data_IF_603913343051
#
_entry.id   IF_603913343051
#
_cell.length_a   1.000
_cell.length_b   1.000
_cell.length_c   1.000
_cell.angle_alpha   90.00
_cell.angle_beta   90.00
_cell.angle_gamma   90.00
#
_symmetry.space_group_name_H-M   'P 1'
#
loop_
_entity.id
_entity.type
_entity.pdbx_description
1 polymer ?
#
# COMPACT_ATOMS: atom_id res chain seq x y z
N UNK A 1 -28.86 -53.32 4.05
CA UNK A 1 -28.68 -52.66 2.53
C UNK A 1 -29.18 -50.93 3.50
N UNK A 2 -30.05 -51.04 4.13
CA UNK A 2 -31.20 -49.44 4.05
C UNK A 2 -29.71 -48.78 5.02
N UNK A 3 -28.88 -49.48 6.03
CA UNK A 3 -28.09 -48.67 6.82
C UNK A 3 -26.80 -48.14 6.08
N UNK A 4 -26.57 -48.79 4.96
CA UNK A 4 -25.68 -48.56 4.03
C UNK A 4 -25.96 -47.11 3.15
N UNK A 5 -27.02 -47.22 3.14
CA UNK A 5 -27.59 -45.79 2.34
C UNK A 5 -27.62 -44.71 3.30
N UNK A 6 -27.77 -44.69 4.63
CA UNK A 6 -27.66 -43.56 5.63
C UNK A 6 -26.69 -43.08 5.83
N UNK A 7 -25.76 -44.49 6.22
CA UNK A 7 -24.51 -43.77 6.39
C UNK A 7 -23.82 -42.99 5.28
N UNK A 8 -23.93 -43.13 4.00
CA UNK A 8 -23.29 -42.29 3.06
C UNK A 8 -24.14 -41.25 2.90
N UNK A 9 -25.40 -40.70 2.92
CA UNK A 9 -26.20 -39.21 3.19
C UNK A 9 -25.79 -38.62 4.60
N UNK A 10 -25.54 -39.23 5.55
CA UNK A 10 -24.53 -38.65 6.59
C UNK A 10 -23.25 -37.93 6.15
N UNK A 11 -22.18 -38.65 5.65
CA UNK A 11 -21.22 -38.29 5.30
C UNK A 11 -21.34 -37.03 3.45
N UNK A 12 -22.33 -37.33 3.42
CA UNK A 12 -22.70 -36.08 2.34
C UNK A 12 -23.25 -35.11 2.84
N UNK A 13 -24.11 -34.80 4.11
CA UNK A 13 -24.10 -33.75 4.43
C UNK A 13 -23.32 -33.28 5.56
N UNK A 14 -22.61 -34.21 6.20
CA UNK A 14 -21.75 -33.54 6.85
C UNK A 14 -20.10 -32.82 6.06
N UNK A 15 -20.09 -33.33 5.22
CA UNK A 15 -19.41 -32.61 4.09
C UNK A 15 -19.76 -31.57 3.82
N UNK A 16 -20.92 -31.24 3.27
CA UNK A 16 -21.27 -29.95 2.63
C UNK A 16 -22.17 -28.98 3.78
N UNK A 17 -21.47 -29.19 5.03
CA UNK A 17 -22.14 -28.37 6.44
C UNK A 17 -21.05 -27.14 6.27
N UNK A 18 -19.84 -27.03 5.69
CA UNK A 18 -18.86 -26.17 5.62
C UNK A 18 -19.29 -25.41 4.08
N UNK A 19 -20.23 -25.75 3.49
CA UNK A 19 -20.96 -24.71 2.43
C UNK A 19 -22.40 -24.05 3.18
N UNK A 20 -22.66 -24.69 4.23
CA UNK A 20 -24.19 -24.25 4.28
C UNK A 20 -23.84 -23.00 5.95
N UNK A 21 -22.79 -23.34 6.24
CA UNK A 21 -22.10 -22.40 7.70
C UNK A 21 -21.39 -21.50 7.43
N UNK A 22 -21.60 -20.69 5.98
CA UNK A 22 -21.40 -19.70 5.26
C UNK A 22 -19.81 -19.24 5.87
N UNK A 23 -18.86 -19.75 5.09
CA UNK A 23 -17.80 -18.56 4.94
C UNK A 23 -18.06 -17.39 4.69
N UNK A 24 -17.95 -16.28 5.61
CA UNK A 24 -18.82 -15.02 5.33
C UNK A 24 -18.51 -14.49 4.05
N UNK A 25 -19.54 -13.77 3.13
CA UNK A 25 -19.71 -13.47 2.02
C UNK A 25 -18.07 -12.27 2.02
N UNK A 26 -17.18 -12.64 1.14
CA UNK A 26 -16.28 -12.22 0.57
C UNK A 26 -16.53 -11.03 -0.28
N UNK A 27 -16.59 -9.56 1.23
CA UNK A 27 -16.44 -8.39 0.66
C UNK A 27 -15.48 -7.56 -0.21
N UNK A 28 -15.20 -7.57 -1.51
CA UNK A 28 -14.50 -6.67 -2.08
C UNK A 28 -14.32 -5.38 -1.32
N UNK A 29 -12.94 -4.68 -0.45
CA UNK A 29 -12.72 -3.31 0.07
C UNK A 29 -11.95 -2.54 -0.87
N UNK A 30 -11.57 -3.04 -2.01
CA UNK A 30 -10.63 -2.47 -2.99
C UNK A 30 -10.02 -3.06 -3.81
N UNK A 31 -9.12 -2.51 -4.86
CA UNK A 31 -8.26 -3.26 -5.52
C UNK A 31 -6.95 -2.56 -5.51
N UNK A 32 -5.33 -3.10 -5.35
CA UNK A 32 -4.38 -2.45 -5.14
C UNK A 32 -3.05 -3.25 -6.44
N UNK A 33 -2.21 -2.60 -6.45
CA UNK A 33 -1.12 -2.87 -7.73
C UNK A 33 0.70 -2.87 -7.05
N UNK A 34 1.44 -3.59 -7.40
CA UNK A 34 2.58 -2.92 -6.69
C UNK A 34 3.18 -3.29 -7.88
N UNK A 35 4.78 -2.59 -8.11
CA UNK A 35 6.07 -2.91 -9.04
C UNK A 35 7.29 -2.56 -8.24
N UNK A 36 8.20 -3.03 -8.41
CA UNK A 36 9.27 -3.07 -8.21
C UNK A 36 10.34 -3.75 -8.99
N UNK A 37 11.34 -3.16 -9.02
CA UNK A 37 12.78 -3.47 -9.45
C UNK A 37 13.95 -3.31 -9.17
N UNK A 38 14.88 -4.19 -8.27
CA UNK A 38 16.22 -3.76 -7.72
C UNK A 38 17.24 -4.33 -8.94
N UNK A 39 18.37 -3.44 -8.96
CA UNK A 39 19.41 -3.99 -9.81
C UNK A 39 20.50 -4.60 -8.70
N UNK A 40 20.89 -5.94 -8.87
CA UNK A 40 21.48 -6.38 -8.10
C UNK A 40 23.09 -6.03 -7.32
N UNK A 41 23.52 -5.35 -8.94
CA UNK A 41 25.01 -5.25 -9.28
C UNK A 41 25.22 -3.14 -8.91
N UNK A 42 24.58 -3.06 -9.42
CA UNK A 42 24.80 -1.16 -8.81
C UNK A 42 23.75 -0.73 -7.88
N UNK A 43 22.69 -1.27 -6.69
CA UNK A 43 22.26 -0.92 -5.78
C UNK A 43 20.99 0.16 -6.25
N UNK A 44 20.72 0.10 -7.49
CA UNK A 44 19.59 1.36 -8.27
C UNK A 44 18.46 0.44 -7.37
N UNK A 45 17.19 0.77 -7.31
CA UNK A 45 15.87 0.92 -7.49
C UNK A 45 14.71 1.32 -8.06
N UNK A 46 13.62 1.01 -8.48
CA UNK A 46 12.29 1.26 -8.17
C UNK A 46 11.09 0.58 -8.07
N UNK A 47 10.45 1.91 -7.28
CA UNK A 47 9.14 0.63 -6.96
C UNK A 47 8.26 1.71 -6.96
N UNK A 48 6.63 1.20 -7.41
CA UNK A 48 5.31 2.06 -6.76
C UNK A 48 4.49 0.82 -6.46
N UNK A 49 3.68 1.27 -6.02
CA UNK A 49 2.25 0.81 -5.86
C UNK A 49 1.36 2.06 -6.02
N UNK A 50 0.08 1.33 -6.28
CA UNK A 50 -1.31 1.97 -5.87
C UNK A 50 -2.61 1.32 -5.27
N UNK A 51 -3.17 2.35 -4.67
CA UNK A 51 -4.65 1.71 -3.91
C UNK A 51 -5.70 1.86 -4.29
N UNK A 52 -6.80 1.20 -4.14
CA UNK A 52 -8.07 2.27 -4.34
C UNK A 52 -9.19 1.23 -3.81
N UNK A 53 -9.46 2.27 -2.70
CA UNK A 53 -10.58 1.22 -1.74
C UNK A 53 -11.89 1.06 -2.72
N UNK A 54 -12.95 0.72 -2.13
CA UNK A 54 -14.33 0.75 -2.45
C UNK A 54 -15.09 1.79 -2.93
N UNK A 55 -14.33 2.20 -1.40
CA UNK A 55 -15.64 3.52 -1.50
C UNK A 55 -14.99 5.05 -2.83
N UNK A 56 -14.14 4.54 -3.19
CA UNK A 56 -13.54 5.37 -4.01
C UNK A 56 -11.81 6.55 -3.69
N UNK A 57 -11.56 6.16 -2.60
CA UNK A 57 -9.94 6.65 -1.70
C UNK A 57 -8.92 6.15 -2.34
N UNK A 58 -7.89 6.95 -2.82
CA UNK A 58 -6.92 6.23 -3.70
C UNK A 58 -5.49 6.89 -2.89
N UNK A 59 -4.44 5.76 -2.82
CA UNK A 59 -3.30 6.57 -2.59
C UNK A 59 -1.97 5.45 -3.39
N UNK A 60 -0.85 6.49 -4.10
CA UNK A 60 -0.19 5.64 -4.62
C UNK A 60 1.23 6.65 -4.31
N UNK A 61 1.89 5.64 -4.24
CA UNK A 61 3.69 6.20 -4.55
C UNK A 61 4.58 5.52 -5.72
N UNK A 62 5.39 6.61 -5.96
CA UNK A 62 6.13 6.05 -6.75
C UNK A 62 7.82 6.61 -6.61
N UNK A 63 9.07 5.75 -6.82
CA UNK A 63 10.15 6.39 -6.10
C UNK A 63 11.02 5.14 -6.84
N UNK A 64 11.95 6.03 -7.33
CA UNK A 64 13.21 5.67 -7.77
C UNK A 64 14.60 6.05 -6.90
N UNK A 65 15.43 5.22 -6.63
CA UNK A 65 16.99 5.84 -5.65
C UNK A 65 17.64 4.82 -6.68
N UNK A 66 18.98 5.71 -6.89
CA UNK A 66 20.30 4.99 -7.02
C UNK A 66 21.37 4.77 -5.97
N UNK A 67 22.51 3.74 -6.31
CA UNK A 67 23.65 3.17 -5.60
C UNK A 67 24.01 4.51 -4.81
N UNK A 68 23.83 6.14 -4.73
CA UNK A 68 24.48 7.03 -4.16
C UNK A 68 23.60 7.08 -3.28
N UNK A 69 22.73 7.21 -2.85
CA UNK A 69 21.11 6.58 -1.91
C UNK A 69 20.64 8.49 -2.06
N UNK A 70 20.85 8.33 -3.43
CA UNK A 70 19.58 9.39 -4.11
C UNK A 70 18.28 8.69 -4.19
N UNK A 71 17.32 9.87 -4.05
CA UNK A 71 15.93 9.66 -3.88
C UNK A 71 15.12 10.27 -4.71
N UNK A 72 14.18 10.26 -5.64
CA UNK A 72 13.38 10.97 -6.12
C UNK A 72 12.32 10.14 -6.43
N UNK A 73 10.45 10.98 -5.82
CA UNK A 73 9.31 10.28 -6.13
C UNK A 73 7.98 11.27 -5.66
N UNK A 74 7.31 10.25 -6.38
CA UNK A 74 5.79 10.81 -5.62
C UNK A 74 5.11 10.27 -4.68
N UNK A 75 4.29 10.90 -3.99
CA UNK A 75 3.27 10.35 -3.00
C UNK A 75 1.85 11.05 -3.43
N UNK A 76 0.63 9.88 -3.47
CA UNK A 76 -0.43 11.04 -3.81
C UNK A 76 -1.81 10.15 -2.88
N UNK A 77 -2.54 11.03 -2.17
CA UNK A 77 -3.76 10.53 -1.44
C UNK A 77 -4.61 11.72 -2.41
N UNK A 78 -6.16 10.70 -2.56
CA UNK A 78 -7.22 11.15 -3.09
C UNK A 78 -8.26 10.50 -1.59
N UNK A 79 -8.85 11.08 -1.53
CA UNK A 79 -9.97 10.97 -0.53
C UNK A 79 -11.26 11.05 -1.30
N UNK A 80 -12.41 10.08 -0.79
CA UNK A 80 -13.96 10.10 -1.54
C UNK A 80 -14.80 12.12 -1.54
N UNK A 81 -14.46 12.81 -0.35
CA UNK A 81 -15.41 14.03 -1.32
C UNK A 81 -14.21 15.15 -2.07
N UNK A 82 -13.22 14.84 -2.51
CA UNK A 82 -12.85 15.01 -3.71
C UNK A 82 -11.54 15.71 -3.19
N UNK A 83 -11.27 15.93 -1.89
CA UNK A 83 -9.84 16.56 -1.56
C UNK A 83 -8.37 15.47 -2.41
N UNK A 84 -7.47 16.23 -2.31
CA UNK A 84 -6.23 15.51 -3.21
C UNK A 84 -5.07 16.02 -2.86
N UNK A 85 -3.99 15.46 -2.20
CA UNK A 85 -2.53 15.43 -2.13
C UNK A 85 -1.63 14.94 -3.04
N UNK A 86 -0.62 15.91 -3.94
CA UNK A 86 0.40 14.97 -4.58
C UNK A 86 1.81 15.39 -3.69
N UNK A 87 2.73 15.13 -3.33
CA UNK A 87 3.99 15.23 -2.70
C UNK A 87 5.07 14.60 -3.84
N UNK A 88 5.49 15.56 -4.41
CA UNK A 88 7.09 15.66 -5.27
C UNK A 88 8.15 15.21 -4.39
N UNK A 89 8.94 14.50 -4.43
CA UNK A 89 10.24 14.99 -3.12
C UNK A 89 11.45 14.49 -4.15
N UNK A 90 12.59 14.90 -3.66
CA UNK A 90 14.35 14.53 -4.07
C UNK A 90 14.87 14.50 -2.44
N UNK A 91 15.82 13.18 -2.31
CA UNK A 91 16.92 12.95 -1.19
C UNK A 91 18.12 13.31 -2.59
N UNK A 92 18.84 14.14 -2.20
CA UNK A 92 20.67 14.20 -2.66
C UNK A 92 21.43 14.86 -1.77
N UNK A 93 22.43 14.90 -2.56
CA UNK A 93 23.26 15.88 -1.93
C UNK A 93 23.29 17.48 -0.81
N UNK A 94 21.99 17.36 -1.55
CA UNK A 94 21.83 18.96 -1.47
C UNK A 94 20.29 18.80 0.02
N UNK A 95 20.29 17.48 0.25
CA UNK A 95 19.32 17.20 1.55
C UNK A 95 17.99 16.95 0.70
N UNK A 96 17.15 16.65 1.65
CA UNK A 96 15.60 16.54 1.89
C UNK A 96 14.85 17.64 0.90
N UNK A 97 14.24 17.57 -0.52
CA UNK A 97 13.38 18.53 -0.77
C UNK A 97 11.78 18.48 -1.28
N UNK A 98 10.48 18.96 -0.67
CA UNK A 98 9.11 18.27 -1.15
C UNK A 98 8.12 19.40 -1.41
N UNK A 99 7.71 19.22 -2.45
CA UNK A 99 6.70 20.28 -2.97
C UNK A 99 5.41 19.49 -2.99
N UNK A 100 4.34 20.43 -2.64
CA UNK A 100 2.88 19.55 -2.42
C UNK A 100 2.25 20.40 -3.38
N UNK A 101 1.55 19.55 -3.84
CA UNK A 101 0.08 20.39 -4.13
C UNK A 101 -1.33 19.63 -3.74
N UNK A 102 -1.93 20.39 -3.18
CA UNK A 102 -3.35 20.26 -2.50
C UNK A 102 -4.39 20.97 -2.73
N UNK A 103 -5.45 20.84 -2.71
CA UNK A 103 -6.79 21.31 -3.14
C UNK A 103 -7.75 21.28 -1.25
N UNK A 104 -6.38 20.86 -0.42
CA UNK A 104 -7.60 20.95 1.38
C UNK A 104 -7.64 22.35 1.66
N UNK A 105 -8.48 22.87 2.48
CA UNK A 105 -8.35 24.45 2.77
C UNK A 105 -7.52 24.88 3.52
N UNK A 106 -6.78 24.09 4.73
CA UNK A 106 -5.99 23.83 5.23
C UNK A 106 -4.85 24.10 5.64
N UNK A 107 -3.96 23.81 4.70
CA UNK A 107 -2.72 23.33 4.49
C UNK A 107 -1.72 24.59 3.95
N UNK A 108 -1.64 25.57 4.73
CA UNK A 108 -0.59 26.35 4.36
C UNK A 108 0.74 26.10 4.18
N UNK A 109 1.55 26.27 3.12
CA UNK A 109 2.71 25.81 2.73
C UNK A 109 3.52 25.61 4.26
N UNK A 110 3.63 24.17 4.29
CA UNK A 110 4.58 23.48 5.30
C UNK A 110 5.99 23.90 5.31
N UNK A 111 6.49 24.89 6.19
CA UNK A 111 8.22 24.91 5.59
C UNK A 111 9.05 23.52 5.30
N UNK A 112 10.12 23.36 4.69
CA UNK A 112 10.47 22.07 4.80
C UNK A 112 11.10 21.63 5.93
N UNK A 113 10.31 20.71 6.20
CA UNK A 113 10.57 19.23 7.49
C UNK A 113 11.96 19.51 8.15
N UNK A 114 12.29 20.21 9.21
CA UNK A 114 13.29 19.87 9.83
C UNK A 114 13.88 18.40 10.26
N UNK A 115 15.20 18.25 9.73
CA UNK A 115 15.46 16.91 10.06
C UNK A 115 15.27 16.39 11.71
N UNK A 116 13.86 15.28 11.62
CA UNK A 116 14.30 14.54 12.31
C UNK A 116 15.73 13.52 12.42
N UNK A 117 16.35 14.04 13.01
CA UNK A 117 17.61 12.81 13.44
C UNK A 117 17.48 11.91 13.83
N UNK A 118 17.25 11.00 13.73
CA UNK A 118 16.92 9.54 14.08
C UNK A 118 18.14 9.32 15.04
N UNK A 119 18.15 8.60 16.49
CA UNK A 119 19.88 8.54 17.03
C UNK A 119 19.49 6.87 16.88
N UNK A 120 20.38 6.49 15.28
CA UNK A 120 20.92 5.70 15.15
C UNK A 120 21.94 4.68 16.60
N UNK A 121 20.82 4.36 17.35
CA UNK A 121 21.67 3.50 18.79
C UNK A 121 21.74 2.04 18.27
N UNK A 122 23.83 2.32 17.59
CA UNK A 122 24.28 0.93 17.18
C UNK A 122 25.35 1.17 18.20
N UNK A 123 25.07 -0.35 19.56
CA UNK A 123 25.92 -0.89 20.16
C UNK A 123 25.98 -2.49 20.08
N UNK A 124 26.91 -2.26 19.44
CA UNK A 124 27.74 -3.77 18.96
C UNK A 124 28.17 -3.74 20.73
#
# INVERSE_FOLDING_TARGET
MIAKVAILFAVLAAAHASALLGHGALVSTGVSNRAQTQDVSFGNYAFNYGIQDGLGAANSRAEVGDAHGNKKGTYTIADIDGRARRVDYVADGHGFRATTVTNEPELLPAPPAALIASPATCAL
#
